data_IF_465362715658
#
_entry.id   IF_465362715658
#
_cell.length_a   1.000
_cell.length_b   1.000
_cell.length_c   1.000
_cell.angle_alpha   90.00
_cell.angle_beta   90.00
_cell.angle_gamma   90.00
#
_symmetry.space_group_name_H-M   'P 1'
#
loop_
_entity.id
_entity.type
_entity.pdbx_description
1 polymer ?
#
# COMPACT_ATOMS: atom_id res chain seq x y z
N UNK A 1 -6.18 23.05 -5.78
CA UNK A 1 -5.21 22.31 -6.05
C UNK A 1 -5.52 20.63 -6.36
N UNK A 2 -5.15 19.81 -7.35
CA UNK A 2 -5.89 18.60 -8.27
C UNK A 2 -4.92 17.18 -7.20
N UNK A 3 -5.77 17.05 -6.58
CA UNK A 3 -5.22 15.38 -6.04
C UNK A 3 -5.13 14.86 -7.40
N UNK A 4 -4.21 14.25 -5.78
CA UNK A 4 -3.25 12.72 -7.05
C UNK A 4 -2.87 11.63 -5.91
N UNK A 5 -2.61 10.28 -6.48
CA UNK A 5 -2.84 9.46 -6.12
C UNK A 5 -1.63 8.57 -6.62
N UNK A 6 -0.07 8.42 -5.61
CA UNK A 6 0.66 7.72 -5.80
C UNK A 6 0.85 6.20 -5.81
N UNK A 7 1.55 5.50 -5.95
CA UNK A 7 2.03 3.83 -5.23
C UNK A 7 3.93 3.99 -5.49
N UNK A 8 4.01 3.66 -3.90
CA UNK A 8 5.21 3.37 -3.46
C UNK A 8 5.98 2.00 -4.16
N UNK A 9 7.18 2.04 -5.52
CA UNK A 9 7.77 1.28 -6.14
C UNK A 9 8.90 1.35 -5.42
N UNK A 10 9.16 -0.20 -5.13
CA UNK A 10 10.43 -0.45 -4.56
C UNK A 10 11.69 -0.86 -5.80
N UNK A 11 12.41 -0.03 -6.71
CA UNK A 11 13.10 -0.29 -7.17
C UNK A 11 13.80 -1.48 -7.34
N UNK A 12 14.62 -1.57 -6.45
CA UNK A 12 15.47 -3.15 -5.80
C UNK A 12 14.59 -4.67 -6.20
N UNK A 13 13.23 -4.14 -6.49
CA UNK A 13 12.12 -5.49 -6.46
C UNK A 13 11.81 -5.81 -7.87
N UNK A 14 12.32 -4.74 -8.77
CA UNK A 14 12.54 -4.53 -10.22
C UNK A 14 13.98 -5.39 -11.20
N UNK A 15 14.74 -5.62 -10.22
CA UNK A 15 16.17 -5.89 -10.62
C UNK A 15 15.87 -6.74 -11.89
N UNK A 16 15.19 -7.88 -11.94
CA UNK A 16 14.71 -8.69 -13.23
C UNK A 16 13.55 -8.47 -14.32
N UNK A 17 13.03 -6.74 -14.44
CA UNK A 17 12.45 -6.62 -15.19
C UNK A 17 12.80 -6.06 -16.25
N UNK A 18 11.96 -6.74 -17.23
CA UNK A 18 11.75 -6.36 -18.99
C UNK A 18 11.11 -5.08 -19.17
N UNK A 19 11.15 -4.84 -19.98
CA UNK A 19 10.45 -3.81 -20.55
C UNK A 19 8.92 -3.95 -20.74
N UNK A 20 8.14 -5.43 -21.23
CA UNK A 20 7.04 -5.93 -20.70
C UNK A 20 6.70 -5.89 -19.80
N UNK A 21 7.55 -6.14 -18.64
CA UNK A 21 6.90 -6.16 -17.44
C UNK A 21 6.79 -5.07 -17.03
N UNK A 22 7.57 -3.70 -16.75
CA UNK A 22 7.39 -2.76 -16.29
C UNK A 22 5.95 -2.13 -17.49
N UNK A 23 5.48 -2.21 -18.81
CA UNK A 23 4.63 -1.66 -19.28
C UNK A 23 3.12 -2.70 -18.80
N UNK A 24 3.41 -3.55 -18.27
CA UNK A 24 2.46 -4.46 -17.56
C UNK A 24 2.20 -3.75 -16.36
N UNK A 25 3.14 -3.52 -15.80
CA UNK A 25 2.55 -2.52 -14.37
C UNK A 25 2.12 -1.23 -14.23
N UNK A 26 3.06 -0.79 -15.15
CA UNK A 26 2.13 0.52 -16.02
C UNK A 26 0.84 0.51 -15.46
N UNK A 27 0.66 -0.33 -16.85
CA UNK A 27 -1.06 -0.65 -17.18
C UNK A 27 -1.87 -0.95 -16.15
N UNK A 28 -1.42 -1.54 -15.64
CA UNK A 28 -2.49 -1.92 -14.37
C UNK A 28 -2.11 -0.96 -13.33
N UNK A 29 -1.55 -0.34 -12.88
CA UNK A 29 -1.60 0.81 -12.27
C UNK A 29 -2.53 1.89 -13.04
N UNK A 30 -2.15 2.63 -14.43
CA UNK A 30 -3.47 3.21 -14.83
C UNK A 30 -4.88 2.57 -15.18
N UNK A 31 -5.01 1.17 -14.75
CA UNK A 31 -6.28 0.87 -15.02
C UNK A 31 -7.27 0.67 -13.35
N UNK A 32 -6.04 1.38 -12.60
CA UNK A 32 -6.28 1.35 -11.10
C UNK A 32 -6.63 2.95 -10.74
N UNK A 33 -6.15 4.01 -11.63
CA UNK A 33 -6.03 5.41 -11.78
C UNK A 33 -5.30 5.54 -10.96
N UNK A 34 -4.03 5.15 -10.79
CA UNK A 34 -2.61 5.76 -10.09
C UNK A 34 -2.20 6.64 -10.67
N UNK A 35 -1.88 7.86 -10.60
CA UNK A 35 -1.63 9.44 -10.74
C UNK A 35 0.54 8.77 -11.28
N UNK A 36 1.43 7.86 -10.67
CA UNK A 36 2.61 8.33 -10.60
C UNK A 36 3.10 6.69 -9.77
N UNK A 37 4.19 6.65 -10.24
CA UNK A 37 4.80 5.76 -9.18
C UNK A 37 5.91 6.74 -8.24
N UNK A 38 5.81 6.10 -6.99
CA UNK A 38 7.04 7.14 -6.45
C UNK A 38 8.12 6.18 -6.24
N UNK A 39 9.26 6.05 -7.08
CA UNK A 39 9.77 5.42 -7.57
C UNK A 39 11.24 5.17 -6.14
N UNK A 40 11.05 3.99 -5.35
CA UNK A 40 11.91 4.18 -4.03
C UNK A 40 13.48 3.66 -4.49
N UNK A 41 14.15 4.36 -4.45
CA UNK A 41 15.77 4.30 -4.81
C UNK A 41 16.69 4.42 -3.83
N UNK A 42 17.85 3.33 -3.93
CA UNK A 42 18.47 3.11 -2.52
C UNK A 42 19.88 3.58 -3.20
N UNK A 43 20.66 4.00 -2.39
CA UNK A 43 21.98 5.03 -2.80
C UNK A 43 22.97 3.60 -3.08
N UNK A 44 23.34 3.90 -3.83
CA UNK A 44 24.99 2.86 -4.68
C UNK A 44 24.38 1.69 -4.64
N UNK A 45 22.71 1.79 -5.52
CA UNK A 45 22.37 0.35 -5.72
C UNK A 45 22.96 0.02 -7.05
N UNK A 46 23.47 -0.69 -7.58
CA UNK A 46 24.07 -1.27 -8.86
C UNK A 46 22.58 -1.14 -9.99
N UNK A 47 21.38 -1.72 -9.69
CA UNK A 47 20.16 -1.77 -10.03
C UNK A 47 19.76 -0.52 -10.97
N UNK A 48 19.74 0.50 -10.19
CA UNK A 48 19.65 1.89 -10.05
C UNK A 48 19.93 2.18 -12.02
N UNK A 49 21.27 1.72 -12.50
CA UNK A 49 21.93 1.86 -13.78
C UNK A 49 20.79 0.95 -15.25
N UNK A 50 20.53 0.29 -14.70
CA UNK A 50 19.63 -0.14 -15.61
C UNK A 50 17.97 -0.26 -15.49
N UNK A 51 16.94 -0.36 -13.95
CA UNK A 51 16.21 -0.19 -13.99
C UNK A 51 15.27 1.27 -14.02
N UNK A 52 16.15 2.30 -13.29
CA UNK A 52 15.67 3.94 -13.88
C UNK A 52 15.07 4.07 -15.08
N UNK A 53 16.36 3.65 -16.21
CA UNK A 53 15.87 3.96 -17.56
C UNK A 53 14.88 3.51 -17.93
N UNK A 54 15.00 1.94 -18.01
CA UNK A 54 13.82 1.01 -18.29
C UNK A 54 12.29 1.63 -17.73
N UNK A 55 12.05 2.18 -16.92
CA UNK A 55 10.88 2.61 -15.55
C UNK A 55 10.45 3.83 -16.36
N UNK A 56 11.57 4.86 -17.24
CA UNK A 56 10.90 6.00 -17.98
C UNK A 56 10.97 5.81 -18.92
N UNK A 57 11.43 4.76 -19.59
CA UNK A 57 10.95 4.48 -21.11
C UNK A 57 9.74 4.21 -21.29
N UNK A 58 9.07 3.40 -20.38
CA UNK A 58 7.97 2.43 -20.47
C UNK A 58 6.80 3.45 -19.95
N UNK A 59 6.96 4.45 -18.77
CA UNK A 59 6.33 5.48 -18.43
C UNK A 59 6.12 6.24 -19.43
N UNK A 60 7.03 6.81 -20.30
CA UNK A 60 7.08 7.51 -20.78
C UNK A 60 6.18 7.30 -22.70
N UNK A 61 6.33 5.86 -22.90
CA UNK A 61 5.42 5.26 -23.79
C UNK A 61 3.77 4.45 -23.47
N UNK A 62 3.35 4.59 -22.20
CA UNK A 62 2.50 4.54 -21.81
C UNK A 62 2.03 6.27 -21.23
N UNK A 63 2.41 7.21 -21.39
CA UNK A 63 1.81 8.36 -21.23
C UNK A 63 1.36 8.22 -19.33
N UNK A 64 2.15 7.31 -18.74
CA UNK A 64 1.86 7.32 -16.99
C UNK A 64 3.27 8.40 -16.38
N UNK A 65 3.45 8.47 -14.91
CA UNK A 65 4.11 9.25 -14.18
C UNK A 65 5.07 8.45 -13.23
N UNK A 66 6.09 9.08 -13.10
CA UNK A 66 7.02 8.15 -12.37
C UNK A 66 7.73 9.42 -11.46
N UNK A 67 8.34 9.68 -10.13
CA UNK A 67 8.81 10.85 -9.78
C UNK A 67 9.89 9.83 -8.82
N UNK A 68 11.25 10.53 -8.24
CA UNK A 68 12.08 9.98 -7.35
C UNK A 68 11.48 9.91 -5.87
N UNK A 69 11.50 8.65 -5.51
CA UNK A 69 11.61 8.52 -3.53
C UNK A 69 13.28 8.28 -3.34
N UNK A 70 14.03 9.10 -2.47
CA UNK A 70 15.31 8.76 -2.48
C UNK A 70 15.01 8.06 -0.77
N UNK A 71 15.56 6.90 -1.09
CA UNK A 71 15.82 6.04 0.18
C UNK A 71 17.19 6.58 1.22
N UNK A 72 16.97 7.06 2.13
CA UNK A 72 18.37 7.47 2.43
C UNK A 72 18.42 6.28 3.40
N UNK A 73 18.01 5.17 4.34
CA UNK A 73 17.92 4.37 5.07
C UNK A 73 18.42 2.72 4.42
N UNK A 74 18.23 2.73 2.96
CA UNK A 74 18.51 0.91 3.01
C UNK A 74 19.76 0.73 2.07
N UNK A 75 20.33 1.55 2.16
CA UNK A 75 21.90 1.38 1.89
C UNK A 75 22.77 2.55 2.59
N UNK A 76 22.29 3.63 3.00
CA UNK A 76 22.87 4.54 3.95
C UNK A 76 22.19 5.93 2.77
N UNK A 77 22.82 6.93 3.28
CA UNK A 77 22.76 7.73 2.81
C UNK A 77 22.65 8.18 1.28
N UNK A 78 22.45 9.01 0.62
CA UNK A 78 22.47 10.02 -0.82
C UNK A 78 23.49 10.83 -0.77
N UNK A 79 24.29 10.99 -1.46
CA UNK A 79 25.21 11.89 -1.61
C UNK A 79 24.39 13.20 -2.19
N UNK A 80 24.42 14.52 -1.72
CA UNK A 80 23.95 15.20 -2.82
C UNK A 80 24.10 15.64 -3.90
N UNK A 81 25.31 15.53 -4.53
CA UNK A 81 25.20 15.61 -5.45
C UNK A 81 25.17 14.45 -6.90
N UNK A 82 25.06 13.62 -6.39
CA UNK A 82 24.59 12.29 -6.89
C UNK A 82 22.65 12.46 -7.40
N UNK A 83 21.93 12.90 -5.85
CA UNK A 83 21.05 13.43 -5.89
C UNK A 83 20.40 14.52 -7.18
N UNK A 84 21.43 15.32 -7.12
CA UNK A 84 20.69 16.65 -7.91
C UNK A 84 21.36 16.24 -9.36
N UNK A 85 22.35 15.25 -9.77
CA UNK A 85 22.58 15.44 -10.89
C UNK A 85 21.28 13.90 -11.68
N UNK A 86 20.73 13.34 -10.56
CA UNK A 86 19.39 12.44 -10.78
C UNK A 86 18.46 13.07 -11.09
N UNK A 87 18.21 14.31 -9.94
CA UNK A 87 17.13 15.19 -10.48
C UNK A 87 17.31 16.16 -12.11
N UNK A 88 18.30 16.62 -12.09
CA UNK A 88 18.42 17.74 -13.64
C UNK A 88 18.39 16.26 -14.48
N UNK A 89 19.03 15.17 -14.54
CA UNK A 89 18.79 14.21 -15.91
C UNK A 89 17.29 14.14 -16.07
N UNK A 90 16.68 13.46 -15.18
CA UNK A 90 14.89 13.15 -15.57
C UNK A 90 14.21 14.04 -15.58
N UNK A 91 14.41 15.02 -14.76
CA UNK A 91 12.99 16.62 -14.55
C UNK A 91 12.96 16.75 -15.94
N UNK A 92 13.72 16.62 -16.73
CA UNK A 92 13.10 17.59 -18.41
C UNK A 92 12.52 16.15 -19.16
N UNK A 93 12.17 14.47 -18.53
CA UNK A 93 11.70 13.50 -19.18
C UNK A 93 10.19 13.79 -18.85
N UNK A 94 8.87 14.15 -19.97
CA UNK A 94 7.72 14.02 -19.85
C UNK A 94 6.86 13.09 -19.24
N UNK A 95 7.47 11.57 -18.62
CA UNK A 95 7.31 10.94 -17.94
C UNK A 95 6.97 11.43 -16.36
N UNK A 96 8.32 12.14 -15.89
CA UNK A 96 8.30 13.17 -14.91
C UNK A 96 7.29 13.58 -14.25
N UNK A 97 6.56 13.43 -13.15
CA UNK A 97 5.81 14.02 -12.09
C UNK A 97 6.09 15.23 -11.95
N UNK A 98 5.01 16.01 -12.09
CA UNK A 98 5.44 17.70 -11.61
C UNK A 98 4.25 17.93 -11.37
N UNK A 99 4.71 19.07 -10.03
CA UNK A 99 3.21 19.51 -9.21
C UNK A 99 3.51 20.87 -9.79
N UNK A 100 2.26 21.71 -10.46
CA UNK A 100 2.26 22.83 -10.43
C UNK A 100 3.40 23.49 -11.84
N UNK A 101 4.41 21.89 -12.44
CA UNK A 101 5.57 22.32 -13.51
C UNK A 101 6.60 22.24 -12.90
N UNK A 102 6.89 21.75 -11.59
CA UNK A 102 7.86 21.51 -10.55
C UNK A 102 8.26 19.59 -10.42
N UNK A 103 9.29 19.54 -10.41
CA UNK A 103 9.37 18.21 -10.63
C UNK A 103 9.16 17.88 -9.24
N UNK A 104 7.95 16.74 -8.80
CA UNK A 104 8.02 16.37 -7.74
C UNK A 104 9.48 15.52 -7.37
N UNK A 105 10.02 15.66 -5.87
CA UNK A 105 10.97 14.73 -5.33
C UNK A 105 10.68 14.24 -3.77
N UNK A 106 10.84 12.92 -3.51
CA UNK A 106 10.01 12.51 -2.22
C UNK A 106 11.47 12.05 -1.19
N UNK A 107 11.71 11.52 0.04
CA UNK A 107 12.75 10.43 0.26
C UNK A 107 12.13 9.57 1.40
N UNK A 108 12.27 8.13 1.88
CA UNK A 108 11.92 7.55 2.79
C UNK A 108 13.52 8.21 3.62
N UNK A 109 12.89 8.50 4.60
CA UNK A 109 13.68 8.92 5.76
C UNK A 109 14.89 9.99 5.44
N UNK A 110 15.92 9.98 5.93
CA UNK A 110 17.00 11.30 5.37
C UNK A 110 16.49 12.22 6.35
N UNK A 111 16.18 12.97 7.43
CA UNK A 111 16.00 14.17 8.05
C UNK A 111 17.41 14.67 8.38
N UNK A 112 18.40 13.77 8.78
CA UNK A 112 20.00 14.14 9.07
C UNK A 112 20.94 15.23 7.45
N UNK A 113 19.92 15.09 6.67
CA UNK A 113 20.56 15.38 5.18
C UNK A 113 19.79 16.67 4.93
N UNK A 114 18.49 17.04 5.69
CA UNK A 114 17.80 18.05 5.18
C UNK A 114 18.40 19.41 4.61
N UNK A 115 19.55 19.88 5.09
CA UNK A 115 19.73 20.92 5.15
C UNK A 115 20.92 20.80 3.41
N UNK A 116 21.19 19.73 3.31
CA UNK A 116 21.27 19.43 1.58
C UNK A 116 20.10 19.91 1.08
N UNK A 117 19.13 19.82 1.00
CA UNK A 117 18.30 19.68 0.12
C UNK A 117 18.00 21.61 -0.14
N UNK A 118 18.76 22.73 0.07
CA UNK A 118 18.45 23.83 -0.08
C UNK A 118 19.31 23.87 -1.18
N UNK A 119 20.35 22.88 -1.18
CA UNK A 119 21.41 23.20 -2.48
C UNK A 119 20.39 22.50 -3.76
N UNK A 120 20.18 21.36 -3.14
CA UNK A 120 19.66 20.44 -3.81
C UNK A 120 18.40 21.15 -4.95
N UNK A 121 17.09 21.60 -4.15
CA UNK A 121 16.35 22.69 -4.56
C UNK A 121 16.64 23.80 -5.43
N UNK A 122 17.50 24.64 -5.00
CA UNK A 122 17.99 25.66 -6.16
C UNK A 122 18.19 25.49 -7.26
N UNK A 123 19.42 24.18 -7.36
CA UNK A 123 19.61 23.47 -8.31
C UNK A 123 18.60 23.06 -9.65
N UNK A 124 17.73 22.56 -8.84
CA UNK A 124 16.19 21.51 -9.86
C UNK A 124 15.03 21.99 -10.03
N UNK A 125 15.13 22.95 -9.01
CA UNK A 125 13.79 23.89 -8.30
C UNK A 125 12.33 22.57 -7.90
N UNK A 126 12.68 21.66 -7.59
CA UNK A 126 12.26 20.26 -7.32
C UNK A 126 11.15 21.14 -6.59
N UNK A 127 9.54 20.30 -6.18
CA UNK A 127 8.88 20.59 -5.15
C UNK A 127 9.10 19.38 -4.47
N UNK A 128 9.46 19.19 -3.24
CA UNK A 128 10.29 18.06 -2.10
C UNK A 128 9.40 17.72 -1.10
N UNK A 129 8.81 17.20 -0.86
CA UNK A 129 7.76 16.38 -0.05
C UNK A 129 8.34 15.20 0.50
N UNK A 130 9.43 15.38 1.68
CA UNK A 130 10.47 13.74 1.95
C UNK A 130 9.00 13.04 3.42
N UNK A 131 9.52 11.99 3.65
CA UNK A 131 8.89 11.31 4.90
C UNK A 131 9.96 11.07 5.85
N UNK A 132 9.70 11.77 6.72
CA UNK A 132 10.40 11.89 8.02
C UNK A 132 9.94 11.40 9.38
N UNK A 133 8.87 10.53 9.11
CA UNK A 133 8.27 10.27 10.17
C UNK A 133 9.14 9.28 11.56
N UNK A 134 10.09 9.23 11.56
CA UNK A 134 10.80 8.83 12.55
C UNK A 134 11.15 10.17 13.50
N UNK A 135 11.01 11.40 13.29
CA UNK A 135 11.06 12.67 14.34
C UNK A 135 9.66 12.69 14.46
N UNK A 136 8.52 12.24 14.11
CA UNK A 136 7.17 12.89 14.10
C UNK A 136 6.64 14.34 13.51
N UNK A 137 5.63 14.49 13.53
CA UNK A 137 5.54 15.60 12.52
C UNK A 137 5.99 16.90 12.48
N UNK A 138 5.80 17.43 14.20
CA UNK A 138 6.07 18.76 14.32
C UNK A 138 7.92 18.81 14.42
N UNK A 139 8.71 17.75 14.41
CA UNK A 139 10.06 17.79 14.61
C UNK A 139 10.79 17.97 13.13
N UNK A 140 9.87 16.92 12.52
CA UNK A 140 9.73 17.13 11.44
C UNK A 140 10.00 18.24 10.07
N UNK A 141 8.59 19.42 11.01
CA UNK A 141 8.14 20.47 9.92
C UNK A 141 9.68 21.53 10.44
N UNK A 142 10.18 21.20 11.79
CA UNK A 142 10.78 22.39 12.18
C UNK A 142 12.44 22.21 11.80
N UNK A 143 12.56 20.68 11.44
CA UNK A 143 13.56 20.24 10.86
C UNK A 143 13.51 21.04 9.20
N UNK A 144 12.49 20.89 8.92
CA UNK A 144 12.27 21.17 7.13
C UNK A 144 11.84 22.82 6.71
N UNK A 145 12.14 23.93 8.13
CA UNK A 145 12.04 25.03 7.72
C UNK A 145 12.22 25.88 6.94
N UNK A 146 11.36 26.41 5.63
CA UNK A 146 11.71 26.71 4.27
C UNK A 146 12.81 25.80 3.28
N UNK A 147 12.74 24.52 3.85
CA UNK A 147 12.89 23.61 2.70
C UNK A 147 12.48 23.17 2.19
N UNK A 148 11.19 22.39 2.88
CA UNK A 148 10.43 21.42 2.40
C UNK A 148 8.98 22.06 1.51
N UNK A 149 8.19 21.13 0.98
CA UNK A 149 7.10 22.20 0.20
C UNK A 149 5.69 21.41 0.92
N UNK A 150 6.27 19.98 1.29
CA UNK A 150 5.10 19.69 2.27
C UNK A 150 5.65 18.23 3.02
N UNK A 151 4.87 17.97 3.43
CA UNK A 151 5.57 16.06 4.78
C UNK A 151 4.58 15.29 4.18
N UNK A 152 5.38 13.99 3.64
CA UNK A 152 4.56 12.85 3.78
C UNK A 152 5.31 11.73 4.74
N UNK A 153 3.79 11.69 5.82
CA UNK A 153 4.17 10.47 7.04
C UNK A 153 3.59 9.06 6.57
N UNK A 154 4.66 7.97 7.35
CA UNK A 154 4.81 6.49 7.01
C UNK A 154 3.81 5.98 7.77
N UNK A 155 2.68 6.76 8.74
CA UNK A 155 2.02 5.88 9.34
C UNK A 155 0.86 5.54 8.96
N UNK A 156 0.64 4.37 7.98
CA UNK A 156 -0.62 3.60 7.42
C UNK A 156 -1.23 2.62 8.12
N UNK A 157 -0.36 2.06 9.18
CA UNK A 157 -0.90 1.05 10.05
C UNK A 157 -1.80 1.55 11.25
N UNK A 158 -2.80 0.50 12.54
CA UNK A 158 -3.15 0.98 13.41
C UNK A 158 -2.33 0.31 14.31
N UNK A 159 -1.88 0.91 15.98
CA UNK A 159 -1.60 0.20 17.07
C UNK A 159 -2.50 -1.09 17.35
N UNK A 160 -1.67 -1.85 18.06
CA UNK A 160 -2.44 -3.20 18.39
C UNK A 160 -3.90 -3.62 18.28
N UNK A 161 -5.02 -4.18 18.28
CA UNK A 161 -6.62 -4.65 18.33
C UNK A 161 -6.88 -3.61 17.34
N UNK A 162 -6.36 -2.14 17.74
CA UNK A 162 -7.63 -0.78 17.41
C UNK A 162 -7.25 -0.64 15.59
N UNK A 163 -9.03 -0.35 14.87
CA UNK A 163 -9.40 -0.11 14.25
C UNK A 163 -7.85 1.29 13.96
N UNK A 164 -7.78 1.45 12.32
CA UNK A 164 -7.03 2.81 11.85
C UNK A 164 -7.57 4.02 11.90
N UNK A 165 -7.27 5.55 12.32
CA UNK A 165 -7.75 6.20 12.73
C UNK A 165 -7.19 7.63 12.21
N UNK A 166 -7.92 9.03 12.01
CA UNK A 166 -6.63 10.13 11.53
C UNK A 166 -6.35 11.14 12.05
N UNK A 167 -5.90 10.23 13.68
CA UNK A 167 -5.21 11.47 14.68
C UNK A 167 -3.53 12.20 13.93
N UNK A 168 -2.95 10.85 13.20
CA UNK A 168 -1.38 11.56 13.16
C UNK A 168 -2.07 12.39 11.64
N UNK A 169 -3.04 11.84 10.41
CA UNK A 169 -3.22 12.78 9.98
C UNK A 169 -3.56 14.25 9.48
N UNK A 170 -4.31 14.14 11.28
CA UNK A 170 -5.22 15.44 11.04
C UNK A 170 -4.07 16.38 11.82
N UNK A 171 -2.82 15.72 12.65
CA UNK A 171 -1.52 16.24 13.67
C UNK A 171 -0.75 17.17 12.35
N UNK A 172 -0.46 16.23 11.16
CA UNK A 172 0.07 16.66 10.26
C UNK A 172 -0.34 17.83 9.50
N UNK A 173 -1.83 17.62 9.19
CA UNK A 173 -2.49 18.30 8.55
C UNK A 173 -2.24 20.06 8.84
N UNK A 174 -2.65 20.27 10.81
CA UNK A 174 -3.15 21.51 11.35
C UNK A 174 -1.46 21.97 11.55
N UNK A 175 -0.38 21.16 11.87
CA UNK A 175 0.76 21.79 12.12
C UNK A 175 1.61 22.45 10.70
N UNK A 176 1.21 21.65 9.38
CA UNK A 176 1.41 22.43 8.27
C UNK A 176 0.82 23.62 7.76
N UNK A 177 -0.75 23.39 8.13
CA UNK A 177 -1.75 24.79 8.00
C UNK A 177 -1.05 26.05 8.56
N UNK A 178 -0.30 25.73 9.69
CA UNK A 178 -0.01 27.15 10.76
C UNK A 178 1.55 27.26 9.57
N UNK A 179 2.10 26.84 8.63
CA UNK A 179 2.79 27.14 7.68
C UNK A 179 2.41 27.48 6.54
N UNK A 180 2.76 28.26 5.89
CA UNK A 180 1.28 28.94 4.41
C UNK A 180 2.43 28.08 3.58
N UNK A 181 1.10 27.22 2.66
CA UNK A 181 2.09 26.68 1.88
C UNK A 181 2.18 25.26 1.50
N UNK A 182 2.65 24.68 2.89
CA UNK A 182 3.13 23.46 2.80
C UNK A 182 1.56 22.41 2.61
N UNK A 183 1.99 21.28 1.96
CA UNK A 183 1.08 20.22 1.59
C UNK A 183 1.32 19.20 2.12
N UNK A 184 0.32 18.58 2.73
CA UNK A 184 -0.24 16.97 2.74
C UNK A 184 -0.11 15.65 2.16
N UNK A 185 0.73 14.60 1.90
CA UNK A 185 0.69 13.02 1.55
C UNK A 185 0.22 12.50 2.56
N UNK A 186 -0.76 11.54 2.33
CA UNK A 186 -1.32 10.88 3.75
C UNK A 186 -0.95 9.50 2.88
N UNK A 187 -0.79 8.29 3.77
CA UNK A 187 -0.08 7.17 3.42
C UNK A 187 -1.15 6.22 3.25
N UNK A 188 -1.27 5.53 2.81
CA UNK A 188 -2.53 3.83 2.35
C UNK A 188 -2.21 3.44 2.44
N UNK A 189 -2.42 1.85 3.36
CA UNK A 189 -1.47 0.18 3.16
C UNK A 189 -3.09 -0.20 3.32
N UNK A 190 -2.95 -1.61 3.13
CA UNK A 190 -4.04 -2.58 2.77
C UNK A 190 -3.40 -3.34 3.91
N UNK A 191 -2.64 -3.73 4.35
CA UNK A 191 -1.68 -4.97 5.23
C UNK A 191 -0.29 -4.83 5.49
N UNK A 192 -0.10 -5.62 6.88
CA UNK A 192 1.44 -5.62 6.67
C UNK A 192 1.81 -6.32 7.50
N UNK A 193 2.91 -7.45 7.05
CA UNK A 193 3.50 -8.49 7.55
C UNK A 193 5.31 -8.99 6.65
N UNK A 194 5.99 -9.28 7.92
CA UNK A 194 7.29 -9.11 7.54
C UNK A 194 7.92 -9.63 8.57
N UNK A 195 8.75 -11.42 7.78
CA UNK A 195 9.61 -12.27 9.04
C UNK A 195 11.00 -12.18 8.21
N UNK A 196 11.41 -11.20 7.85
CA UNK A 196 12.92 -11.14 7.58
C UNK A 196 13.88 -11.03 8.56
N UNK A 197 14.88 -11.92 9.44
CA UNK A 197 15.23 -11.81 10.50
C UNK A 197 16.71 -11.09 10.35
N UNK A 198 17.52 -11.67 8.69
CA UNK A 198 18.27 -10.83 7.67
C UNK A 198 18.55 -9.13 8.30
N UNK A 199 17.40 -8.97 8.10
CA UNK A 199 17.28 -7.35 8.24
C UNK A 199 16.58 -7.05 9.64
N UNK A 200 16.68 -7.65 10.74
CA UNK A 200 16.16 -7.78 11.61
C UNK A 200 14.61 -7.54 12.21
N UNK A 201 13.80 -7.70 11.24
CA UNK A 201 12.35 -7.87 10.57
C UNK A 201 11.33 -8.85 11.41
N UNK A 202 10.59 -8.54 12.12
CA UNK A 202 9.59 -9.75 12.26
C UNK A 202 8.18 -9.34 13.15
N UNK A 203 7.24 -8.94 12.47
CA UNK A 203 6.28 -8.58 13.09
C UNK A 203 5.32 -7.81 11.95
N UNK A 204 4.08 -7.76 12.72
CA UNK A 204 2.59 -7.46 11.45
C UNK A 204 1.71 -6.48 12.00
N UNK A 205 1.38 -5.81 11.70
CA UNK A 205 -0.09 -5.05 12.21
C UNK A 205 -1.20 -5.46 11.46
N UNK A 206 -2.55 -5.02 12.27
CA UNK A 206 -3.71 -5.00 11.97
C UNK A 206 -4.17 -4.85 10.52
N UNK A 207 -4.73 -5.56 9.87
CA UNK A 207 -4.88 -5.37 8.08
C UNK A 207 -6.01 -5.61 8.40
N UNK A 208 -7.08 -6.04 9.02
CA UNK A 208 -8.49 -6.85 8.75
C UNK A 208 -9.38 -6.43 8.24
N UNK A 209 -9.84 -4.84 8.63
CA UNK A 209 -10.55 -4.00 8.00
C UNK A 209 -9.72 -2.88 7.37
N UNK A 210 -8.57 -2.91 7.39
CA UNK A 210 -7.39 -1.38 7.16
C UNK A 210 -7.92 -1.11 5.93
N UNK A 211 -7.90 -1.57 4.58
CA UNK A 211 -7.82 -1.12 3.09
C UNK A 211 -9.39 -0.18 3.33
N UNK A 212 -10.44 -1.00 3.62
CA UNK A 212 -11.58 -0.06 3.42
C UNK A 212 -11.33 1.43 4.36
N UNK A 213 -11.21 0.91 5.95
CA UNK A 213 -11.41 1.90 6.80
C UNK A 213 -10.18 3.24 6.04
N UNK A 214 -9.10 2.65 5.62
CA UNK A 214 -8.27 3.85 5.29
C UNK A 214 -8.35 4.74 4.02
N UNK A 215 -9.53 3.99 3.06
CA UNK A 215 -9.45 4.84 2.01
C UNK A 215 -10.61 5.97 2.27
N UNK A 216 -12.05 5.09 3.56
CA UNK A 216 -13.15 6.01 3.73
C UNK A 216 -12.13 7.28 4.85
N UNK A 217 -11.21 7.05 4.89
CA UNK A 217 -10.63 8.23 6.14
C UNK A 217 -10.07 9.17 4.85
N UNK A 218 -9.12 8.82 3.80
CA UNK A 218 -8.83 9.54 2.76
C UNK A 218 -9.77 10.40 2.01
N UNK A 219 -11.01 10.12 1.63
CA UNK A 219 -12.27 10.74 1.55
C UNK A 219 -12.62 11.70 2.20
N UNK A 220 -12.66 11.23 4.04
CA UNK A 220 -12.79 12.29 4.88
C UNK A 220 -11.93 13.71 4.90
N UNK A 221 -10.23 13.29 4.92
CA UNK A 221 -9.61 13.99 5.47
C UNK A 221 -9.21 14.74 4.19
N UNK A 222 -8.92 14.31 3.00
CA UNK A 222 -9.05 14.91 1.52
C UNK A 222 -7.72 15.73 1.77
N UNK A 223 -6.90 14.91 1.88
CA UNK A 223 -5.19 15.32 1.70
C UNK A 223 -4.58 15.86 0.66
N UNK A 224 -4.03 16.86 0.21
CA UNK A 224 -3.49 16.79 -1.57
C UNK A 224 -3.14 16.17 -2.02
N UNK A 225 -2.39 15.22 -1.40
CA UNK A 225 -1.67 13.82 -1.86
C UNK A 225 -1.84 12.52 -1.10
N UNK A 226 -2.38 11.39 -2.12
CA UNK A 226 -2.50 10.31 -1.09
C UNK A 226 -1.13 9.09 -1.72
N UNK A 227 -0.36 8.21 -0.56
CA UNK A 227 0.79 7.84 -1.40
C UNK A 227 0.24 6.34 -0.71
N UNK A 228 -0.11 5.26 -1.97
CA UNK A 228 0.05 3.58 -1.97
C UNK A 228 1.06 3.14 -0.91
N UNK A 229 1.43 2.89 0.29
CA UNK A 229 2.52 2.26 0.49
C UNK A 229 2.05 0.77 0.53
N UNK A 230 2.47 -0.40 -0.40
CA UNK A 230 3.04 -0.20 -1.92
C UNK A 230 2.95 -0.88 -2.80
N UNK A 231 3.06 -0.56 -3.46
CA UNK A 231 3.04 -1.62 -5.28
C UNK A 231 3.63 -2.56 -5.54
N UNK A 232 5.01 -3.01 -4.38
CA UNK A 232 5.85 -4.30 -4.93
C UNK A 232 6.26 -4.66 -3.66
N UNK A 233 6.23 -4.49 -2.47
CA UNK A 233 7.14 -4.81 -0.99
C UNK A 233 6.65 -5.76 -0.93
N UNK A 234 6.97 -7.09 -1.84
CA UNK A 234 6.76 -8.42 -1.14
C UNK A 234 7.33 -8.83 -0.10
N UNK A 235 8.26 -8.23 0.39
CA UNK A 235 8.96 -8.24 2.15
C UNK A 235 8.13 -7.96 3.23
N UNK A 236 7.27 -6.80 2.48
CA UNK A 236 6.61 -6.41 3.89
C UNK A 236 5.31 -6.38 3.74
N UNK A 237 4.57 -7.32 2.57
CA UNK A 237 3.13 -7.89 2.30
C UNK A 237 2.33 -6.80 2.25
N UNK A 238 2.40 -5.76 2.00
CA UNK A 238 1.33 -4.71 1.54
C UNK A 238 1.69 -4.22 0.37
N UNK A 239 1.96 -4.66 -0.72
CA UNK A 239 2.09 -4.52 -2.03
C UNK A 239 0.30 -4.92 -2.25
N UNK A 240 0.16 -3.71 -3.44
CA UNK A 240 -0.45 -4.40 -3.87
C UNK A 240 -0.75 -4.48 -5.57
N UNK A 241 0.30 -4.34 -5.92
CA UNK A 241 0.81 -4.90 -7.49
C UNK A 241 0.81 -6.05 -8.14
N UNK A 242 1.36 -6.70 -9.03
CA UNK A 242 1.28 -8.05 -9.69
C UNK A 242 2.69 -8.68 -9.15
N UNK A 243 2.22 -10.07 -8.26
CA UNK A 243 3.68 -10.69 -7.81
C UNK A 243 4.45 -11.33 -9.25
N UNK A 244 5.61 -11.03 -8.84
CA UNK A 244 6.69 -11.33 -10.01
C UNK A 244 7.99 -11.76 -9.30
N UNK A 245 8.14 -13.09 -9.92
CA UNK A 245 9.66 -13.95 -9.35
C UNK A 245 10.96 -13.47 -8.91
N UNK A 246 11.26 -12.48 -10.00
CA UNK A 246 12.38 -11.65 -9.82
C UNK A 246 12.59 -10.86 -8.68
N UNK A 247 11.06 -10.89 -7.90
CA UNK A 247 11.43 -9.75 -6.50
C UNK A 247 11.60 -10.78 -5.30
N UNK A 248 11.54 -12.27 -5.54
CA UNK A 248 11.46 -12.92 -4.73
C UNK A 248 12.84 -13.17 -3.57
N UNK A 249 14.04 -12.73 -4.34
CA UNK A 249 15.59 -12.93 -4.26
C UNK A 249 15.32 -12.07 -2.49
N UNK A 250 14.92 -10.64 -2.62
CA UNK A 250 14.50 -11.00 -1.14
C UNK A 250 14.47 -11.87 -0.07
N UNK A 251 13.55 -12.62 0.23
CA UNK A 251 13.14 -13.78 1.14
C UNK A 251 14.75 -14.49 1.16
N UNK A 252 15.31 -14.60 0.41
CA UNK A 252 16.82 -15.31 0.71
C UNK A 252 18.04 -14.18 1.21
N UNK A 253 18.17 -13.00 0.72
CA UNK A 253 18.61 -12.27 1.27
C UNK A 253 18.37 -11.63 2.85
N UNK A 254 16.72 -11.34 2.98
CA UNK A 254 16.57 -11.11 4.50
C UNK A 254 16.14 -12.34 5.23
N UNK A 255 16.70 -13.61 5.10
CA UNK A 255 17.03 -14.87 5.37
C UNK A 255 15.20 -15.45 5.97
N UNK A 256 13.93 -15.46 5.72
CA UNK A 256 13.20 -15.34 5.79
C UNK A 256 12.75 -17.04 5.79
N UNK A 257 11.78 -17.10 7.03
CA UNK A 257 12.07 -19.12 7.03
C UNK A 257 10.87 -19.94 5.67
N UNK A 258 10.17 -18.93 5.13
CA UNK A 258 9.78 -19.39 3.57
C UNK A 258 9.61 -17.81 2.85
N UNK A 259 9.07 -17.96 1.32
CA UNK A 259 8.85 -16.81 0.72
C UNK A 259 6.87 -17.18 0.78
N UNK A 260 6.91 -15.50 1.94
CA UNK A 260 5.10 -15.77 2.52
C UNK A 260 4.40 -15.02 1.44
N UNK A 261 4.91 -14.36 0.32
CA UNK A 261 4.46 -13.59 -1.14
C UNK A 261 4.11 -14.34 -1.86
N UNK A 262 4.57 -15.89 -1.76
CA UNK A 262 4.19 -16.96 -3.06
C UNK A 262 3.21 -17.49 -3.12
N UNK A 263 2.17 -17.08 -4.20
CA UNK A 263 0.86 -17.73 -4.49
C UNK A 263 0.16 -16.83 -2.95
N UNK A 264 0.56 -16.13 -2.92
CA UNK A 264 -0.40 -14.76 -2.10
C UNK A 264 -0.88 -13.38 -2.76
N UNK A 265 -1.64 -13.44 -3.99
CA UNK A 265 -1.93 -12.47 -4.92
C UNK A 265 -2.77 -11.25 -3.86
N UNK A 266 -2.08 -10.23 -4.58
CA UNK A 266 -3.14 -8.86 -3.71
C UNK A 266 -3.36 -7.76 -4.37
N UNK A 267 -3.87 -8.59 -6.05
CA UNK A 267 -4.32 -7.55 -6.86
C UNK A 267 -5.69 -7.52 -6.38
N UNK A 268 -6.67 -7.89 -6.02
CA UNK A 268 -7.61 -7.65 -5.80
C UNK A 268 -8.32 -6.51 -5.27
N UNK A 269 -7.68 -6.18 -4.26
CA UNK A 269 -7.45 -4.82 -3.56
C UNK A 269 -7.29 -4.06 -4.57
N UNK A 270 -6.59 -3.51 -5.64
CA UNK A 270 -6.86 -2.75 -7.22
C UNK A 270 -8.07 -2.82 -7.64
N UNK A 271 -9.11 -3.41 -7.49
CA UNK A 271 -10.58 -3.58 -8.31
C UNK A 271 -11.44 -2.39 -7.61
N UNK A 272 -11.62 -1.78 -7.24
CA UNK A 272 -12.27 -0.83 -6.18
C UNK A 272 -11.60 0.35 -6.57
N UNK A 273 -10.20 0.67 -6.51
CA UNK A 273 -9.29 1.90 -6.75
C UNK A 273 -10.07 2.86 -7.73
N UNK A 274 -10.44 2.22 -8.76
CA UNK A 274 -11.16 3.37 -10.24
C UNK A 274 -12.54 4.42 -9.25
N UNK A 275 -13.22 3.68 -8.43
CA UNK A 275 -13.99 4.01 -7.99
C UNK A 275 -13.48 4.79 -6.65
N UNK A 276 -12.81 4.70 -5.86
CA UNK A 276 -12.84 5.35 -4.82
C UNK A 276 -11.88 6.77 -4.78
N UNK A 277 -10.43 6.20 -5.81
CA UNK A 277 -9.73 7.23 -6.28
C UNK A 277 -10.43 8.04 -7.28
N UNK A 278 -11.52 7.82 -7.95
CA UNK A 278 -12.29 8.31 -8.71
C UNK A 278 -13.17 9.91 -8.01
N UNK A 279 -13.48 9.06 -6.91
CA UNK A 279 -14.45 9.94 -6.02
C UNK A 279 -13.73 10.84 -4.90
N UNK A 280 -12.03 10.40 -4.52
CA UNK A 280 -11.23 11.15 -3.65
C UNK A 280 -11.14 12.57 -4.76
N UNK A 281 -10.48 12.14 -6.12
CA UNK A 281 -10.29 13.28 -7.13
C UNK A 281 -11.06 14.23 -7.68
N UNK A 282 -12.20 13.59 -8.08
CA UNK A 282 -13.57 14.46 -8.75
C UNK A 282 -14.79 14.89 -7.79
N UNK A 283 -14.61 14.35 -6.26
CA UNK A 283 -15.88 14.47 -5.48
C UNK A 283 -16.83 13.13 -5.65
N UNK A 284 -16.69 12.95 -6.94
CA UNK A 284 -17.56 11.52 -7.45
C UNK A 284 -16.92 10.62 -8.49
N UNK A 285 -17.98 9.35 -8.27
CA UNK A 285 -17.48 8.15 -8.92
C UNK A 285 -19.08 7.86 -9.58
N UNK A 286 -19.04 7.16 -10.75
CA UNK A 286 -20.31 5.73 -11.03
C UNK A 286 -19.58 4.72 -10.55
N UNK A 287 -20.22 3.63 -10.11
CA UNK A 287 -20.57 2.48 -10.00
C UNK A 287 -20.71 1.83 -11.68
N UNK A 288 -19.35 1.69 -12.54
CA UNK A 288 -19.87 1.13 -13.92
C UNK A 288 -19.53 -0.36 -13.52
N UNK A 289 -19.46 -0.80 -12.57
CA UNK A 289 -19.71 -2.62 -12.71
C UNK A 289 -19.69 -2.91 -10.89
N UNK A 290 -20.32 -3.68 -10.71
CA UNK A 290 -20.49 -4.05 -9.19
C UNK A 290 -19.25 -5.07 -8.83
N UNK A 291 -18.35 -5.36 -8.33
CA UNK A 291 -17.50 -6.23 -7.73
C UNK A 291 -17.49 -6.58 -6.54
N UNK A 292 -16.46 -7.68 -6.43
CA UNK A 292 -16.72 -8.05 -4.89
C UNK A 292 -15.00 -8.27 -4.69
N UNK A 293 -14.47 -7.61 -3.74
CA UNK A 293 -13.18 -8.43 -3.54
C UNK A 293 -12.99 -9.03 -2.04
N UNK A 294 -12.12 -9.36 -1.72
CA UNK A 294 -11.87 -10.64 -0.18
C UNK A 294 -10.59 -11.28 0.01
N UNK A 295 -10.35 -10.82 0.95
CA UNK A 295 -8.73 -11.25 2.13
C UNK A 295 -8.85 -12.25 2.93
N UNK A 296 -8.07 -12.40 3.58
CA UNK A 296 -8.48 -13.53 4.54
C UNK A 296 -6.48 -14.38 5.02
N UNK A 297 -6.51 -14.68 6.11
CA UNK A 297 -5.30 -15.85 5.99
C UNK A 297 -6.19 -17.33 5.41
N UNK A 298 -4.76 -17.60 4.85
CA UNK A 298 -5.27 -18.88 4.64
C UNK A 298 -5.06 -20.16 5.37
N UNK A 299 -4.46 -19.47 7.04
CA UNK A 299 -4.28 -20.72 8.01
C UNK A 299 -5.41 -20.34 9.14
N UNK A 300 -5.87 -20.86 10.23
CA UNK A 300 -6.13 -20.02 11.33
C UNK A 300 -5.02 -19.92 12.34
N UNK A 301 -5.00 -18.62 12.75
CA UNK A 301 -3.95 -17.86 13.52
C UNK A 301 -3.35 -18.82 14.76
N UNK A 302 -3.80 -19.64 15.10
CA UNK A 302 -3.49 -20.41 16.24
C UNK A 302 -3.25 -21.95 15.93
N UNK A 303 -3.23 -22.69 14.26
CA UNK A 303 -2.95 -23.29 13.44
C UNK A 303 -1.86 -24.18 13.57
N UNK A 304 -0.92 -23.30 13.57
CA UNK A 304 1.17 -23.12 13.80
C UNK A 304 1.81 -22.14 14.80
N UNK A 305 3.07 -22.17 14.73
CA UNK A 305 3.81 -21.66 15.89
C UNK A 305 3.91 -20.12 14.93
N UNK A 306 3.85 -18.99 15.47
CA UNK A 306 3.63 -18.24 14.98
C UNK A 306 5.31 -17.36 14.47
N UNK A 307 5.94 -18.08 14.23
CA UNK A 307 6.95 -17.96 13.60
C UNK A 307 8.14 -16.63 14.40
N UNK A 308 8.06 -16.56 16.03
CA UNK A 308 8.55 -15.22 16.49
C UNK A 308 7.77 -14.08 16.60
N UNK A 309 6.65 -13.89 15.25
CA UNK A 309 5.91 -12.71 15.05
C UNK A 309 5.46 -12.10 16.39
N UNK A 310 5.92 -10.84 16.31
CA UNK A 310 4.81 -9.72 16.95
C UNK A 310 3.68 -8.96 16.61
N UNK A 311 2.51 -8.71 16.65
CA UNK A 311 2.10 -7.89 16.20
C UNK A 311 2.56 -6.38 16.99
N UNK A 312 2.66 -5.19 15.83
CA UNK A 312 3.69 -3.94 16.44
C UNK A 312 4.99 -4.48 17.04
N UNK A 313 5.75 -3.78 17.02
CA UNK A 313 7.54 -3.79 17.28
C UNK A 313 7.62 -2.74 18.38
N UNK A 314 8.72 -3.43 19.17
CA UNK A 314 9.88 -2.16 20.34
C UNK A 314 10.85 -1.97 19.25
N UNK A 315 10.92 -1.98 18.03
CA UNK A 315 11.79 -1.25 17.06
C UNK A 315 11.61 0.05 16.49
N UNK A 316 9.41 0.30 16.76
CA UNK A 316 9.70 1.35 16.16
C UNK A 316 8.65 2.03 17.76
N UNK A 317 9.61 1.79 18.73
CA UNK A 317 9.15 1.97 20.10
C UNK A 317 7.72 1.94 20.50
N UNK A 318 6.84 0.98 19.74
CA UNK A 318 5.37 0.83 20.37
C UNK A 318 5.75 -0.55 21.13
N UNK A 319 4.59 -0.90 21.47
CA UNK A 319 3.90 -2.28 22.84
C UNK A 319 3.92 -3.39 21.85
N UNK A 320 4.68 -4.52 21.91
CA UNK A 320 4.02 -5.44 21.60
C UNK A 320 3.09 -6.17 21.82
N UNK A 321 2.34 -6.92 20.76
CA UNK A 321 0.94 -7.69 21.24
C UNK A 321 1.10 -9.09 20.65
N UNK A 322 0.60 -10.53 21.24
CA UNK A 322 0.18 -11.43 20.70
C UNK A 322 -0.32 -11.04 19.06
N UNK A 323 -0.01 -11.60 18.04
CA UNK A 323 -0.58 -12.03 16.54
C UNK A 323 -2.32 -12.18 16.98
N UNK A 324 -2.22 -13.06 17.72
CA UNK A 324 -3.43 -13.81 18.15
C UNK A 324 -4.60 -12.77 18.56
N UNK A 325 -3.94 -11.61 19.41
CA UNK A 325 -4.79 -10.77 20.14
C UNK A 325 -5.57 -9.63 18.76
N UNK A 326 -4.45 -9.17 17.77
CA UNK A 326 -4.78 -8.47 16.73
C UNK A 326 -5.25 -8.64 15.58
N UNK A 327 -5.19 -9.91 15.33
CA UNK A 327 -5.31 -10.34 13.28
C UNK A 327 -6.37 -11.30 13.57
N UNK A 328 -8.03 -11.19 13.53
CA UNK A 328 -8.92 -11.90 13.37
C UNK A 328 -9.09 -13.16 12.03
N UNK A 329 -9.32 -14.29 12.46
CA UNK A 329 -9.43 -16.01 11.89
C UNK A 329 -11.01 -15.54 11.45
N UNK A 330 -11.06 -14.42 10.08
CA UNK A 330 -12.19 -14.12 9.38
C UNK A 330 -11.91 -13.97 8.18
N UNK A 331 -13.07 -14.04 7.03
CA UNK A 331 -12.78 -13.39 5.64
C UNK A 331 -13.60 -11.88 5.67
N UNK A 332 -12.96 -11.43 5.15
CA UNK A 332 -12.97 -9.68 4.96
C UNK A 332 -13.26 -9.67 3.32
N UNK A 333 -14.71 -8.64 3.24
CA UNK A 333 -14.64 -8.82 1.91
C UNK A 333 -14.92 -6.81 1.97
N UNK A 334 -15.15 -6.45 0.86
CA UNK A 334 -15.77 -4.96 0.42
C UNK A 334 -16.42 -5.38 -1.21
N UNK A 335 -17.59 -4.87 -1.04
CA UNK A 335 -18.56 -4.63 -2.49
C UNK A 335 -18.54 -3.47 -3.41
N UNK A 336 -18.48 -3.25 -4.03
CA UNK A 336 -19.07 -1.86 -5.07
C UNK A 336 -19.97 -2.42 -5.13
N UNK A 337 -21.27 -1.90 -4.88
CA UNK A 337 -22.67 -2.37 -5.39
C UNK A 337 -23.71 -1.26 -5.76
N UNK A 338 -24.49 -1.16 -6.81
CA UNK A 338 -25.84 -0.61 -7.44
C UNK A 338 -26.91 -0.48 -6.10
N UNK A 339 -27.01 -0.66 -5.57
CA UNK A 339 -27.85 -1.32 -4.62
C UNK A 339 -27.58 -2.66 -3.82
N UNK A 340 -28.41 -2.67 -2.40
CA UNK A 340 -27.61 -4.19 -1.30
C UNK A 340 -27.94 -5.34 -2.09
N UNK A 341 -27.27 -5.95 -1.35
CA UNK A 341 -26.55 -7.34 -1.74
C UNK A 341 -26.34 -7.76 -0.21
N UNK A 342 -27.13 -9.20 -0.11
CA UNK A 342 -26.19 -10.12 1.45
C UNK A 342 -25.45 -11.20 0.93
N UNK A 343 -24.53 -10.92 1.65
CA UNK A 343 -23.22 -11.46 1.70
C UNK A 343 -23.48 -13.06 2.18
N UNK A 344 -23.11 -14.08 1.90
CA UNK A 344 -23.30 -15.49 1.90
C UNK A 344 -21.16 -15.78 1.74
N UNK A 345 -20.89 -17.08 2.99
CA UNK A 345 -19.89 -17.17 3.10
C UNK A 345 -19.79 -18.54 3.48
N UNK A 346 -18.57 -19.16 2.28
CA UNK A 346 -18.96 -20.84 2.52
C UNK A 346 -17.30 -21.25 3.39
N UNK A 347 -16.66 -22.17 3.70
CA UNK A 347 -15.57 -22.74 3.98
C UNK A 347 -15.70 -23.54 4.31
N UNK A 348 -15.22 -24.67 2.96
CA UNK A 348 -15.36 -26.25 2.49
C UNK A 348 -17.21 -26.54 2.59
N UNK A 349 -17.24 -26.97 3.81
CA UNK A 349 -19.33 -27.77 3.73
C UNK A 349 -20.16 -26.65 4.87
N UNK A 350 -18.99 -25.72 5.42
CA UNK A 350 -19.68 -24.64 6.12
C UNK A 350 -20.02 -23.41 5.87
N UNK A 351 -21.30 -23.14 6.05
CA UNK A 351 -22.01 -21.54 5.60
C UNK A 351 -21.85 -21.06 6.68
N UNK A 352 -21.17 -19.76 6.66
CA UNK A 352 -20.44 -18.79 7.76
C UNK A 352 -21.47 -17.65 7.31
N UNK A 353 -21.74 -17.01 8.33
CA UNK A 353 -22.80 -16.11 8.24
C UNK A 353 -22.26 -14.69 8.14
N UNK A 354 -22.23 -13.97 7.14
CA UNK A 354 -21.82 -12.99 6.64
C UNK A 354 -22.49 -11.59 7.28
N UNK A 355 -22.17 -10.41 7.21
CA UNK A 355 -22.42 -9.70 7.92
C UNK A 355 -21.17 -8.06 7.11
N UNK A 356 -22.65 -7.41 6.65
CA UNK A 356 -22.03 -5.61 6.89
C UNK A 356 -21.43 -5.08 8.16
N UNK A 357 -20.23 -4.61 7.69
CA UNK A 357 -20.13 -3.24 8.99
C UNK A 357 -20.18 -2.65 8.62
N UNK A 358 -20.24 -1.51 7.15
CA UNK A 358 -20.29 -0.49 6.91
C UNK A 358 -21.04 -0.74 5.30
N UNK A 359 -22.05 0.16 5.15
CA UNK A 359 -22.74 0.59 4.38
C UNK A 359 -22.67 1.87 3.71
N UNK A 360 -22.91 2.29 2.01
CA UNK A 360 -22.72 3.14 1.90
C UNK A 360 -24.23 4.06 2.44
N UNK A 361 -24.11 5.42 2.12
CA UNK A 361 -25.34 6.25 3.07
C UNK A 361 -26.56 6.48 1.97
N UNK A 362 -26.37 6.05 0.96
CA UNK A 362 -27.08 6.73 -0.45
C UNK A 362 -27.69 4.91 -0.94
N UNK A 363 -26.89 4.23 -0.24
CA UNK A 363 -27.39 2.55 -0.57
C UNK A 363 -26.56 2.26 -1.84
N UNK A 364 -25.74 2.93 -2.42
CA UNK A 364 -24.66 2.80 -3.41
C UNK A 364 -23.46 3.07 -3.31
N UNK A 365 -22.50 2.51 -3.49
CA UNK A 365 -21.14 2.41 -3.12
C UNK A 365 -20.40 1.26 -2.59
N UNK A 366 -19.07 1.46 -1.59
CA UNK A 366 -18.28 0.24 -1.40
C UNK A 366 -19.45 0.21 -0.06
N UNK A 367 -19.86 -1.53 0.07
CA UNK A 367 -20.33 -1.84 1.04
C UNK A 367 -19.09 -2.24 1.96
N UNK A 368 -18.91 -2.84 3.17
CA UNK A 368 -17.53 -3.76 3.77
C UNK A 368 -17.57 -4.40 5.02
N UNK A 369 -17.52 -5.61 5.08
CA UNK A 369 -18.43 -6.83 6.14
C UNK A 369 -16.86 -7.75 6.12
N UNK A 370 -17.31 -9.03 7.05
CA UNK A 370 -16.85 -10.13 7.23
C UNK A 370 -17.86 -10.98 7.62
N UNK A 371 -16.65 -12.57 7.72
CA UNK A 371 -17.35 -13.96 7.93
C UNK A 371 -16.85 -13.96 8.77
N UNK A 372 -16.97 -15.06 10.19
CA UNK A 372 -16.08 -16.00 11.07
C UNK A 372 -15.32 -17.42 10.37
N UNK A 373 -14.30 -17.53 10.36
CA UNK A 373 -13.96 -19.11 10.19
C UNK A 373 -14.75 -20.33 10.75
N UNK A 374 -14.64 -19.54 12.30
CA UNK A 374 -15.62 -20.39 13.06
C UNK A 374 -14.96 -21.95 13.47
N UNK A 375 -13.71 -21.94 12.79
CA UNK A 375 -12.40 -23.79 12.75
C UNK A 375 -13.34 -24.20 11.69
N UNK A 376 -14.04 -23.33 10.61
CA UNK A 376 -14.79 -24.26 9.37
C UNK A 376 -12.96 -24.32 8.88
N UNK A 377 -12.55 -25.05 7.37
CA UNK A 377 -11.33 -24.92 6.66
C UNK A 377 -11.89 -25.71 5.14
N UNK A 378 -11.18 -25.69 4.32
CA UNK A 378 -11.53 -26.09 3.34
C UNK A 378 -11.64 -24.72 2.07
N UNK A 379 -12.19 -25.10 0.85
CA UNK A 379 -11.88 -23.89 -0.23
C UNK A 379 -13.29 -22.72 0.48
N UNK A 380 -12.93 -21.48 0.25
CA UNK A 380 -13.36 -20.41 0.37
C UNK A 380 -14.74 -20.15 -0.90
N UNK A 381 -15.72 -19.81 -0.83
CA UNK A 381 -16.39 -18.97 -2.01
C UNK A 381 -17.70 -17.80 -0.90
N UNK A 382 -17.19 -17.13 -1.32
CA UNK A 382 -18.06 -15.77 -0.99
C UNK A 382 -18.98 -15.10 -2.01
N UNK A 383 -19.89 -15.14 -1.96
CA UNK A 383 -21.16 -15.06 -3.12
C UNK A 383 -22.61 -14.12 -2.68
N UNK A 384 -22.32 -12.60 -3.47
CA UNK A 384 -23.68 -12.24 -2.93
C UNK A 384 -24.66 -12.63 -3.80
N UNK A 385 -25.56 -11.86 -2.94
CA UNK A 385 -27.21 -12.58 -3.13
C UNK A 385 -28.28 -11.31 -3.14
N UNK A 386 -29.02 -10.67 -4.37
CA UNK A 386 -30.11 -10.13 -4.34
C UNK A 386 -31.33 -10.57 -5.05
N UNK A 387 -32.37 -10.39 -3.53
CA UNK A 387 -33.67 -10.88 -4.34
C UNK A 387 -34.02 -12.31 -4.49
N UNK A 388 -32.99 -13.38 -3.97
CA UNK A 388 -32.94 -14.81 -4.14
C UNK A 388 -31.48 -14.99 -5.23
N UNK A 389 -31.39 -13.91 -6.07
CA UNK A 389 -30.90 -14.09 -7.29
C UNK A 389 -29.26 -14.23 -6.82
N UNK A 390 -28.17 -14.88 -7.26
CA UNK A 390 -27.05 -14.71 -7.00
C UNK A 390 -25.93 -13.79 -8.16
N UNK A 391 -25.41 -12.87 -7.61
CA UNK A 391 -25.56 -11.43 -8.21
C UNK A 391 -23.22 -11.59 -9.24
N UNK A 392 -22.04 -12.12 -8.09
CA UNK A 392 -21.26 -12.25 -7.80
C UNK A 392 -20.98 -13.48 -7.15
N UNK A 393 -20.07 -14.78 -7.42
CA UNK A 393 -18.91 -15.35 -6.43
C UNK A 393 -17.49 -15.24 -6.41
N UNK A 394 -17.21 -15.02 -5.71
CA UNK A 394 -15.76 -15.34 -5.96
C UNK A 394 -15.02 -16.62 -4.87
N UNK A 395 -14.29 -17.46 -5.68
CA UNK A 395 -14.07 -18.48 -5.41
C UNK A 395 -12.75 -18.32 -5.04
N UNK A 396 -12.51 -18.32 -3.54
CA UNK A 396 -10.91 -18.35 -3.32
C UNK A 396 -10.01 -19.54 -2.69
N UNK A 397 -8.74 -19.06 -2.30
CA UNK A 397 -7.77 -20.21 -1.86
C UNK A 397 -8.70 -20.98 -0.35
N UNK A 398 -8.46 -22.09 -0.43
CA UNK A 398 -8.51 -23.09 1.01
C UNK A 398 -8.09 -22.90 1.96
N UNK A 399 -8.82 -22.48 3.22
CA UNK A 399 -8.18 -22.39 4.33
C UNK A 399 -7.88 -23.70 4.87
N UNK A 400 -6.56 -24.01 5.37
CA UNK A 400 -6.13 -25.28 5.76
C UNK A 400 -5.82 -25.52 7.45
N UNK A 401 -5.42 -25.97 7.89
CA UNK A 401 -5.19 -26.36 9.27
C UNK A 401 -3.34 -26.70 9.11
N UNK A 402 -2.78 -26.64 8.14
CA UNK A 402 -0.93 -26.81 7.86
C UNK A 402 -0.24 -25.30 7.17
N UNK A 403 1.05 -25.52 7.75
CA UNK A 403 1.93 -24.40 7.26
C UNK A 403 3.42 -24.81 6.97
N UNK A 404 3.43 -24.61 6.32
CA UNK A 404 4.82 -24.40 5.94
C UNK A 404 5.91 -24.80 6.91
N UNK A 405 6.50 -25.29 7.34
CA UNK A 405 7.32 -25.69 8.54
C UNK A 405 7.14 -25.54 9.64
N UNK A 406 5.46 -25.98 9.44
CA UNK A 406 4.80 -25.69 11.14
C UNK A 406 4.54 -23.65 11.12
N UNK A 407 5.30 -23.50 10.21
CA UNK A 407 5.08 -21.24 10.67
C UNK A 407 4.20 -20.66 9.91
N UNK A 408 3.54 -20.11 10.67
CA UNK A 408 2.21 -19.40 10.22
C UNK A 408 2.72 -18.32 9.11
N UNK A 409 1.88 -18.21 8.03
CA UNK A 409 1.88 -16.98 7.56
C UNK A 409 0.88 -16.24 7.62
N UNK A 410 1.34 -14.79 7.90
CA UNK A 410 0.44 -13.90 8.33
C UNK A 410 -0.03 -12.84 7.31
N UNK A 411 0.68 -13.33 5.89
CA UNK A 411 0.12 -12.53 4.97
C UNK A 411 -1.11 -12.93 4.45
N UNK A 412 -1.92 -11.93 4.04
CA UNK A 412 -3.35 -12.30 3.37
C UNK A 412 -3.10 -12.96 1.77
N UNK A 413 -4.45 -14.04 1.28
CA UNK A 413 -4.30 -13.89 -0.36
C UNK A 413 -5.82 -12.97 -0.15
N UNK A 414 -5.68 -12.22 -1.42
CA UNK A 414 -6.71 -11.95 -1.93
C UNK A 414 -6.88 -12.61 -3.15
N UNK A 415 -8.57 -12.12 -3.31
CA UNK A 415 -9.18 -12.01 -5.25
C UNK A 415 -10.44 -10.87 -4.81
N UNK A 416 -10.76 -11.40 -6.11
CA UNK A 416 -11.59 -10.44 -7.10
C UNK A 416 -12.68 -10.82 -7.70
N UNK A 417 -13.61 -10.61 -8.00
CA UNK A 417 -14.68 -10.68 -9.21
C UNK A 417 -15.46 -9.85 -9.18
N UNK A 418 -16.05 -9.10 -10.27
CA UNK A 418 -16.68 -8.15 -11.16
C UNK A 418 -17.79 -8.92 -12.44
N UNK A 419 -18.82 -8.21 -12.44
CA UNK A 419 -20.08 -8.40 -12.85
C UNK A 419 -19.87 -8.17 -14.65
N UNK A 420 -20.33 -8.80 -15.95
CA UNK A 420 -20.37 -8.84 -16.86
C UNK A 420 -20.03 -7.06 -17.15
N UNK A 421 -19.55 -6.41 -18.10
CA UNK A 421 -19.38 -5.13 -18.49
C UNK A 421 -20.36 -4.56 -19.09
#
# INVERSE_FOLDING_TARGET
HAAAVFAHFLLSNSANFTSADWAKHIRVAQDAQIDAFALNIAARDAINAQSIPLAFEAAQAAGFKIFFSFDYVARGPWNQDDVTELLLRYKVNEAYYRNNGRPLASTFEGSENAEEWINIKASTDCFFIPDWSSLGAKAALEKGYGIVDGLFSWAAWPSGPQDMNTQVDLCYIKLLNESEGLVYMMPVSPWFYTNLPGYGKNWLWRGDDLWHDRWQEVLSVRPEFAEIISWNDYGESHYIGPLHEGGYELFRTGKAPFNYAENMPHDGWRTLLPFIIGTYKRGHAEVKQESLVAWYRTTPGSACGTGGTSANTQSHAQIEFSPLEVVADRIFYSALLTEYATPEVIIGSTTQKGTWRNLPASGRGIYHGSAPFNGAKGDVEVTLWREGNRILTLKGKGISGSCYNGVQNWNAWVGSTQSPS
#
